data_IF_635351415175
#
_entry.id   IF_635351415175
#
_cell.length_a   1.000
_cell.length_b   1.000
_cell.length_c   1.000
_cell.angle_alpha   90.00
_cell.angle_beta   90.00
_cell.angle_gamma   90.00
#
_symmetry.space_group_name_H-M   'P 1'
#
loop_
_entity.id
_entity.type
_entity.pdbx_description
1 polymer ?
#
# COMPACT_ATOMS: atom_id res chain seq x y z
N UNK A 1 -68.07 -33.61 11.33
CA UNK A 1 -67.59 -32.31 10.20
C UNK A 1 -66.25 -32.66 10.08
N UNK A 2 -66.24 -33.11 8.45
CA UNK A 2 -64.80 -32.97 7.97
C UNK A 2 -64.46 -31.88 7.90
N UNK A 3 -63.03 -31.92 7.84
CA UNK A 3 -61.72 -30.43 7.75
C UNK A 3 -61.38 -31.07 6.14
N UNK A 4 -62.23 -30.23 5.26
CA UNK A 4 -62.40 -30.13 3.90
C UNK A 4 -61.19 -29.54 3.30
N UNK A 5 -59.80 -29.13 4.15
CA UNK A 5 -58.46 -28.51 3.78
C UNK A 5 -57.56 -28.45 4.36
N UNK A 6 -56.60 -29.82 4.53
CA UNK A 6 -55.10 -29.37 4.76
C UNK A 6 -54.47 -28.70 3.56
N UNK A 7 -53.99 -28.21 3.58
CA UNK A 7 -53.09 -27.65 2.45
C UNK A 7 -51.95 -28.44 3.04
N UNK A 8 -50.98 -28.91 2.05
CA UNK A 8 -49.66 -29.65 2.67
C UNK A 8 -48.52 -28.68 3.23
N UNK A 9 -48.38 -28.58 4.26
CA UNK A 9 -47.67 -27.80 4.38
C UNK A 9 -46.35 -27.99 3.95
N UNK A 10 -45.82 -27.08 2.94
CA UNK A 10 -44.70 -26.90 2.45
C UNK A 10 -43.89 -26.69 3.31
N UNK A 11 -42.80 -27.68 3.81
CA UNK A 11 -41.47 -27.15 4.37
C UNK A 11 -40.99 -25.83 3.53
N UNK A 12 -40.05 -24.79 4.77
CA UNK A 12 -39.74 -23.68 3.61
C UNK A 12 -38.48 -24.28 2.99
N UNK A 13 -38.76 -24.13 1.29
CA UNK A 13 -37.51 -24.34 0.85
C UNK A 13 -36.19 -23.68 1.22
N UNK A 14 -35.19 -24.49 1.76
CA UNK A 14 -34.42 -23.37 1.42
C UNK A 14 -33.50 -23.70 0.61
N UNK A 15 -33.58 -22.34 0.30
CA UNK A 15 -32.86 -20.98 -0.84
C UNK A 15 -31.66 -21.65 -0.68
N UNK A 16 -30.80 -22.76 -1.00
CA UNK A 16 -29.21 -23.03 -1.31
C UNK A 16 -28.91 -21.15 -1.54
N UNK A 17 -28.43 -20.22 -1.10
CA UNK A 17 -28.15 -18.93 -1.73
C UNK A 17 -26.74 -19.48 -2.25
N UNK A 18 -26.39 -20.39 -3.32
CA UNK A 18 -25.56 -20.93 -4.47
C UNK A 18 -24.16 -19.80 -4.67
N UNK A 19 -23.70 -19.44 -3.70
CA UNK A 19 -22.59 -18.51 -3.12
C UNK A 19 -22.12 -18.32 -4.51
N UNK A 20 -22.34 -17.25 -5.05
CA UNK A 20 -21.71 -16.72 -6.38
C UNK A 20 -20.03 -17.24 -6.34
N UNK A 21 -19.58 -17.79 -7.25
CA UNK A 21 -18.17 -19.19 -6.95
C UNK A 21 -17.22 -17.80 -7.73
N UNK A 22 -16.67 -16.88 -7.14
CA UNK A 22 -16.31 -15.72 -7.34
C UNK A 22 -14.95 -16.11 -8.69
N UNK A 23 -15.00 -15.91 -9.66
CA UNK A 23 -14.23 -15.91 -10.96
C UNK A 23 -12.99 -15.17 -10.27
N UNK A 24 -11.78 -16.58 -10.45
CA UNK A 24 -10.45 -16.19 -10.35
C UNK A 24 -9.85 -15.39 -11.08
N UNK A 25 -9.60 -13.95 -11.28
CA UNK A 25 -8.87 -13.18 -12.39
C UNK A 25 -7.80 -13.22 -12.07
N UNK A 26 -6.51 -13.98 -12.87
CA UNK A 26 -5.12 -13.12 -12.61
C UNK A 26 -4.83 -11.81 -12.56
N UNK A 27 -4.25 -11.91 -11.24
CA UNK A 27 -4.34 -10.32 -10.33
C UNK A 27 -2.87 -9.68 -11.30
N UNK A 28 -3.73 -8.58 -12.06
CA UNK A 28 -3.30 -7.58 -12.93
C UNK A 28 -2.62 -6.53 -11.70
N UNK A 29 -1.52 -5.78 -11.82
CA UNK A 29 -1.10 -4.35 -10.82
C UNK A 29 -1.87 -3.72 -10.69
N UNK A 30 -3.67 -3.54 -11.31
CA UNK A 30 -4.13 -2.46 -11.17
C UNK A 30 -5.41 -3.43 -11.05
N UNK A 31 -5.79 -4.75 -10.10
CA UNK A 31 -6.76 -5.49 -9.50
C UNK A 31 -6.58 -5.11 -7.53
N UNK A 32 -8.32 -3.66 -8.11
CA UNK A 32 -8.45 -3.23 -6.90
C UNK A 32 -8.89 -4.41 -5.60
N UNK A 33 -9.83 -5.27 -6.10
CA UNK A 33 -10.89 -6.09 -5.49
C UNK A 33 -10.26 -8.00 -6.41
N UNK A 34 -9.94 -8.72 -4.99
CA UNK A 34 -10.01 -10.16 -5.82
C UNK A 34 -10.30 -10.77 -4.29
N UNK A 35 -11.84 -11.69 -4.46
CA UNK A 35 -12.16 -12.78 -3.91
C UNK A 35 -11.11 -14.01 -3.80
N UNK A 36 -10.73 -14.62 -2.42
CA UNK A 36 -10.07 -15.97 -2.62
C UNK A 36 -9.15 -16.15 -3.43
N UNK A 37 -7.75 -15.27 -3.52
CA UNK A 37 -6.97 -15.20 -4.72
C UNK A 37 -5.97 -16.58 -4.06
N UNK A 38 -5.70 -17.41 -5.25
CA UNK A 38 -4.60 -18.54 -5.17
C UNK A 38 -3.46 -18.40 -5.17
N UNK A 39 -2.90 -17.40 -5.69
CA UNK A 39 -1.68 -16.71 -5.93
C UNK A 39 -0.82 -15.52 -4.94
N UNK A 40 -1.44 -15.74 -4.30
CA UNK A 40 -1.34 -14.59 -3.12
C UNK A 40 -0.73 -15.00 -1.81
N UNK A 41 0.59 -15.49 -1.34
CA UNK A 41 1.09 -15.48 -0.31
C UNK A 41 1.74 -14.23 0.80
N UNK A 42 1.98 -14.57 1.65
CA UNK A 42 2.89 -13.49 2.56
C UNK A 42 3.93 -14.44 3.27
N UNK A 43 4.75 -13.49 3.86
CA UNK A 43 6.24 -13.98 4.62
C UNK A 43 5.69 -14.75 5.93
N UNK A 44 4.63 -13.88 6.72
CA UNK A 44 3.83 -14.00 7.98
C UNK A 44 2.84 -15.06 7.98
N UNK A 45 2.14 -15.99 7.13
CA UNK A 45 1.23 -16.52 6.72
C UNK A 45 1.50 -17.84 7.58
N UNK A 46 0.28 -18.22 8.54
CA UNK A 46 0.42 -19.25 9.14
C UNK A 46 0.02 -20.56 7.88
N UNK A 47 0.30 -21.83 8.49
CA UNK A 47 0.42 -22.77 7.51
C UNK A 47 -1.04 -23.22 7.48
N UNK A 48 -2.09 -22.94 8.30
CA UNK A 48 -3.33 -22.94 7.98
C UNK A 48 -4.27 -21.95 7.97
N UNK A 49 -3.56 -20.61 7.31
CA UNK A 49 -3.92 -19.14 7.65
C UNK A 49 -4.37 -18.86 5.92
N UNK A 50 -5.93 -19.33 5.39
CA UNK A 50 -6.47 -18.60 4.11
C UNK A 50 -6.59 -17.06 3.49
N UNK A 51 -6.38 -16.67 2.62
CA UNK A 51 -6.64 -15.22 2.03
C UNK A 51 -7.69 -15.36 1.79
N UNK A 52 -8.92 -15.23 2.03
CA UNK A 52 -10.66 -14.85 2.00
C UNK A 52 -10.45 -13.62 0.80
N UNK A 53 -9.93 -12.34 0.91
CA UNK A 53 -9.86 -11.16 0.18
C UNK A 53 -8.57 -10.47 0.11
N UNK A 54 -8.12 -10.09 -0.36
CA UNK A 54 -7.55 -8.55 -1.28
C UNK A 54 -8.04 -7.59 -1.60
N UNK A 55 -7.47 -6.98 -1.01
CA UNK A 55 -8.17 -5.19 -1.44
C UNK A 55 -7.37 -3.80 -1.99
N UNK A 56 -7.06 -3.16 -2.46
CA UNK A 56 -6.51 -2.14 -2.64
C UNK A 56 -6.76 -1.17 -3.05
N UNK A 57 -6.92 0.01 -2.74
CA UNK A 57 -7.33 1.12 -3.39
C UNK A 57 -6.86 1.18 -5.10
N UNK A 58 -8.49 1.79 -5.65
CA UNK A 58 -8.66 1.83 -7.23
C UNK A 58 -7.66 3.15 -7.89
N UNK A 59 -7.34 3.35 -8.35
CA UNK A 59 -6.64 4.55 -9.80
C UNK A 59 -7.23 5.44 -9.45
N UNK A 60 -8.89 5.61 -9.88
CA UNK A 60 -9.16 6.72 -9.83
C UNK A 60 -8.99 7.67 -8.35
N UNK A 61 -8.17 6.50 -7.44
CA UNK A 61 -8.22 8.26 -6.12
C UNK A 61 -6.81 8.80 -6.21
N UNK A 62 -6.17 8.30 -7.17
CA UNK A 62 -5.11 9.31 -7.52
C UNK A 62 -5.82 10.30 -8.08
N UNK A 63 -6.57 10.27 -9.14
CA UNK A 63 -6.92 11.38 -9.99
C UNK A 63 -7.00 13.09 -8.99
N UNK A 64 -7.85 13.00 -8.03
CA UNK A 64 -7.37 14.31 -7.38
C UNK A 64 -5.92 15.04 -7.37
N UNK A 65 -5.33 14.11 -6.20
CA UNK A 65 -3.93 14.65 -6.19
C UNK A 65 -3.45 14.67 -7.49
N UNK A 66 -3.48 13.85 -8.19
CA UNK A 66 -2.70 14.09 -9.75
C UNK A 66 -3.11 15.67 -10.03
N UNK A 67 -4.40 15.98 -10.38
CA UNK A 67 -5.03 17.20 -10.94
C UNK A 67 -4.09 18.05 -9.93
N UNK A 68 -4.70 18.32 -8.68
CA UNK A 68 -3.67 19.52 -8.28
C UNK A 68 -1.63 19.65 -8.15
N UNK A 69 -1.20 18.37 -8.56
CA UNK A 69 -0.18 18.06 -8.78
C UNK A 69 0.11 19.03 -10.35
N UNK A 70 -0.75 19.29 -11.36
CA UNK A 70 -0.84 19.66 -12.81
C UNK A 70 -0.94 21.17 -12.05
N UNK A 71 -2.24 21.91 -11.11
CA UNK A 71 -2.09 23.16 -10.31
C UNK A 71 -0.49 23.50 -10.42
N UNK A 72 -0.17 22.91 -9.00
CA UNK A 72 1.17 23.42 -8.32
C UNK A 72 2.07 23.36 -9.31
N UNK A 73 2.12 22.38 -10.92
CA UNK A 73 2.90 22.96 -11.45
C UNK A 73 2.86 23.42 -12.65
N UNK A 74 1.73 24.33 -12.71
CA UNK A 74 1.58 25.74 -13.35
C UNK A 74 2.04 26.89 -12.51
N UNK A 75 1.99 26.43 -10.91
CA UNK A 75 1.80 27.85 -9.77
C UNK A 75 2.97 28.85 -10.49
N UNK A 76 4.33 28.54 -10.09
CA UNK A 76 5.02 29.08 -10.24
C UNK A 76 5.34 30.30 -11.46
N UNK A 77 4.48 29.78 -12.67
CA UNK A 77 4.50 30.90 -13.88
C UNK A 77 3.28 32.22 -13.36
N UNK A 78 2.75 31.83 -12.45
CA UNK A 78 2.03 33.11 -11.85
C UNK A 78 2.00 33.20 -10.70
N UNK A 79 2.89 32.90 -9.76
CA UNK A 79 2.88 33.62 -8.54
C UNK A 79 3.83 34.00 -8.40
N UNK A 80 5.11 33.81 -9.32
CA UNK A 80 6.31 34.83 -9.41
C UNK A 80 6.09 36.48 -9.98
N UNK A 81 5.58 36.34 -10.80
CA UNK A 81 5.23 37.10 -11.06
C UNK A 81 4.17 38.32 -10.82
N UNK A 82 3.67 37.73 -9.97
CA UNK A 82 2.12 38.24 -9.18
C UNK A 82 2.99 38.95 -7.64
N UNK A 83 4.16 37.88 -7.50
CA UNK A 83 4.87 38.40 -5.71
C UNK A 83 5.78 39.36 -6.11
N UNK A 84 6.61 39.37 -7.35
CA UNK A 84 7.35 40.80 -7.96
C UNK A 84 6.15 42.09 -7.94
N UNK A 85 5.21 41.56 -8.82
CA UNK A 85 4.20 43.25 -8.68
C UNK A 85 3.97 43.13 -7.56
N UNK A 86 3.78 42.36 -6.51
CA UNK A 86 2.83 42.66 -5.18
C UNK A 86 3.71 43.37 -4.29
N UNK A 87 5.07 43.01 -3.85
CA UNK A 87 5.95 43.39 -3.42
C UNK A 87 6.61 44.99 -3.83
N UNK A 88 6.19 45.65 -4.84
CA UNK A 88 7.05 46.75 -5.55
C UNK A 88 8.26 46.59 -5.09
N UNK A 89 9.13 45.99 -5.24
CA UNK A 89 10.12 45.96 -4.81
C UNK A 89 11.26 46.77 -5.05
N UNK A 90 12.10 47.99 -4.47
CA UNK A 90 13.16 48.85 -5.35
C UNK A 90 14.35 48.21 -5.57
N UNK A 91 14.48 46.55 -4.83
CA UNK A 91 15.39 46.07 -5.48
C UNK A 91 14.90 45.20 -6.31
N UNK A 92 15.59 44.81 -7.40
CA UNK A 92 15.38 44.12 -8.59
C UNK A 92 16.18 42.42 -8.09
N UNK A 93 15.20 41.64 -8.07
CA UNK A 93 15.58 40.29 -7.70
C UNK A 93 16.15 39.41 -9.16
N UNK A 94 17.40 39.19 -8.57
CA UNK A 94 18.39 38.52 -9.95
C UNK A 94 17.40 37.09 -10.39
N UNK A 95 17.57 37.45 -11.77
CA UNK A 95 16.91 35.99 -11.85
C UNK A 95 17.37 34.90 -11.91
N UNK A 96 18.41 34.55 -11.31
CA UNK A 96 19.40 33.34 -10.34
C UNK A 96 18.09 32.78 -9.08
N UNK A 97 17.65 33.83 -8.57
CA UNK A 97 17.26 33.38 -7.50
C UNK A 97 15.88 32.66 -8.18
N UNK A 98 14.92 33.41 -8.59
CA UNK A 98 13.73 32.96 -9.49
C UNK A 98 13.80 31.44 -9.84
N UNK A 99 15.35 30.98 -10.39
CA UNK A 99 15.38 29.82 -11.43
C UNK A 99 15.83 29.19 -9.69
N UNK A 100 16.26 29.47 -8.56
CA UNK A 100 16.55 28.48 -7.96
C UNK A 100 14.84 28.03 -7.12
N UNK A 101 14.39 29.32 -6.42
CA UNK A 101 12.96 28.75 -6.36
C UNK A 101 11.84 28.19 -7.08
N UNK A 102 12.39 28.36 -8.38
CA UNK A 102 11.20 28.05 -9.21
C UNK A 102 11.82 25.92 -9.07
N UNK A 103 13.09 25.88 -9.35
CA UNK A 103 13.49 23.86 -9.38
C UNK A 103 13.13 23.42 -7.94
N UNK A 104 13.31 24.55 -6.35
CA UNK A 104 12.40 23.83 -5.45
C UNK A 104 11.54 23.80 -5.54
N UNK A 105 10.34 24.54 -6.06
CA UNK A 105 9.13 24.36 -5.58
C UNK A 105 8.84 23.28 -7.18
N UNK A 106 9.55 22.64 -7.75
CA UNK A 106 9.51 21.19 -8.59
C UNK A 106 9.57 20.39 -8.24
N UNK A 107 10.89 20.12 -6.93
CA UNK A 107 10.97 19.48 -6.30
C UNK A 107 10.23 19.14 -5.59
N UNK A 108 9.14 20.24 -4.35
CA UNK A 108 8.54 20.11 -3.30
C UNK A 108 7.71 19.46 -3.75
N UNK A 109 6.57 19.79 -5.60
CA UNK A 109 5.86 19.18 -5.96
C UNK A 109 6.12 17.87 -6.38
N UNK A 110 6.97 17.51 -7.15
CA UNK A 110 7.13 15.96 -6.91
C UNK A 110 7.21 14.95 -5.95
N UNK A 111 7.93 15.47 -4.76
CA UNK A 111 7.77 15.37 -3.40
C UNK A 111 6.39 14.99 -3.16
N UNK A 112 5.86 15.45 -2.87
CA UNK A 112 4.17 15.51 -2.93
C UNK A 112 3.95 14.68 -3.25
N UNK A 113 3.97 14.46 -4.77
CA UNK A 113 3.38 13.96 -5.75
C UNK A 113 3.57 12.29 -5.34
N UNK A 114 5.25 11.93 -5.40
CA UNK A 114 5.59 10.83 -5.06
C UNK A 114 4.98 10.30 -3.21
N UNK A 115 4.83 11.15 -2.99
CA UNK A 115 4.49 10.72 -1.09
C UNK A 115 3.02 10.02 -1.25
N UNK A 116 1.98 10.77 -2.08
CA UNK A 116 0.88 10.70 -2.60
C UNK A 116 0.54 8.78 -3.48
N UNK A 117 1.25 8.90 -4.08
CA UNK A 117 1.85 7.65 -5.23
C UNK A 117 2.27 6.32 -4.44
N UNK A 118 3.37 6.76 -3.30
CA UNK A 118 3.86 5.67 -2.73
C UNK A 118 2.80 5.06 -1.65
N UNK A 119 1.85 6.17 -1.04
CA UNK A 119 1.00 5.94 -0.24
C UNK A 119 -0.15 5.08 -0.89
N UNK A 120 -1.02 5.11 -1.98
CA UNK A 120 -1.90 4.49 -2.81
C UNK A 120 -1.04 3.33 -3.33
N UNK A 121 0.45 2.90 -3.42
CA UNK A 121 0.51 2.13 -3.82
C UNK A 121 0.70 1.07 -2.67
N UNK A 122 1.39 0.81 -1.74
CA UNK A 122 1.39 0.77 -0.83
C UNK A 122 0.33 0.09 0.44
N UNK A 123 -0.61 1.25 0.07
CA UNK A 123 -1.76 0.67 1.14
C UNK A 123 -2.81 -0.57 0.01
N UNK A 124 -2.76 -1.16 1.00
CA UNK A 124 -2.99 -2.73 0.54
C UNK A 124 -3.92 -2.99 1.98
N UNK A 125 -5.36 -4.19 1.79
CA UNK A 125 -5.34 -4.63 2.99
C UNK A 125 -5.79 -6.16 2.51
N UNK A 126 -5.78 -7.04 3.23
CA UNK A 126 -5.77 -7.95 3.23
C UNK A 126 -6.59 -8.90 4.73
N UNK A 127 -7.51 -9.53 4.00
CA UNK A 127 -8.37 -9.96 5.01
C UNK A 127 -8.35 -11.84 4.75
N UNK A 128 -7.83 -12.31 6.33
CA UNK A 128 -7.88 -13.93 6.21
C UNK A 128 -8.88 -14.39 6.98
N UNK A 129 -8.82 -15.49 7.01
CA UNK A 129 -9.70 -16.53 8.43
C UNK A 129 -9.28 -16.12 9.43
N UNK A 130 -7.94 -16.06 9.60
CA UNK A 130 -7.20 -15.29 11.24
C UNK A 130 -7.51 -13.97 11.83
N UNK A 131 -7.20 -13.52 11.27
CA UNK A 131 -7.18 -11.99 10.63
C UNK A 131 -7.04 -11.03 10.29
N UNK A 132 -7.39 -9.85 10.03
CA UNK A 132 -7.29 -8.36 8.98
C UNK A 132 -5.54 -7.73 9.48
N UNK A 133 -4.94 -7.89 8.13
CA UNK A 133 -3.89 -7.45 7.78
C UNK A 133 -4.12 -6.45 7.17
N UNK A 134 -3.53 -4.63 7.21
CA UNK A 134 -3.89 -3.92 7.51
C UNK A 134 -2.43 -3.28 6.57
N UNK A 135 -1.65 -3.27 5.34
CA UNK A 135 -0.25 -2.39 5.18
C UNK A 135 -0.33 -1.18 5.50
N UNK A 136 -0.77 -0.29 6.84
CA UNK A 136 -0.45 0.82 6.76
C UNK A 136 1.24 1.05 6.94
N UNK A 137 2.35 1.09 5.84
CA UNK A 137 3.25 0.66 6.01
C UNK A 137 4.50 1.94 6.88
N UNK A 138 4.35 0.99 8.24
CA UNK A 138 5.75 1.57 9.30
C UNK A 138 6.93 1.00 9.25
N UNK A 139 7.38 0.02 8.94
CA UNK A 139 8.02 -1.28 8.98
C UNK A 139 8.56 -1.50 7.34
N UNK A 140 9.74 -1.13 7.31
CA UNK A 140 10.12 -2.02 6.10
C UNK A 140 10.71 -2.95 6.80
N UNK A 141 10.69 -4.10 6.81
CA UNK A 141 10.93 -5.45 7.39
C UNK A 141 12.03 -6.08 6.52
N UNK A 142 13.14 -5.77 6.72
CA UNK A 142 13.87 -6.45 6.45
C UNK A 142 14.17 -8.28 6.42
N UNK A 143 14.49 -8.27 5.45
CA UNK A 143 14.40 -9.90 4.76
C UNK A 143 14.73 -10.61 5.55
N UNK A 144 13.87 -11.26 6.18
CA UNK A 144 14.56 -12.65 6.85
C UNK A 144 16.29 -13.60 6.65
N UNK A 145 16.95 -12.78 7.49
CA UNK A 145 18.13 -14.12 7.23
C UNK A 145 18.01 -15.35 7.22
N UNK A 146 18.34 -16.14 5.94
CA UNK A 146 18.20 -17.71 5.63
C UNK A 146 18.95 -18.26 6.95
N UNK A 147 18.23 -18.93 8.00
CA UNK A 147 18.94 -19.88 8.63
C UNK A 147 19.43 -19.42 10.17
N UNK A 148 18.94 -18.24 10.77
CA UNK A 148 19.61 -17.73 12.20
C UNK A 148 20.11 -18.17 12.74
N UNK A 149 19.80 -19.57 12.94
CA UNK A 149 20.48 -21.00 13.86
C UNK A 149 21.98 -20.60 12.94
N UNK A 150 22.33 -20.61 11.92
CA UNK A 150 23.88 -21.03 11.35
C UNK A 150 24.42 -19.88 11.35
N UNK A 151 23.71 -18.49 11.46
CA UNK A 151 24.41 -17.21 12.29
C UNK A 151 25.13 -17.21 13.91
N UNK A 152 24.14 -17.72 14.04
CA UNK A 152 24.34 -18.03 15.73
C UNK A 152 25.97 -18.89 16.12
N UNK A 153 25.83 -20.13 15.11
CA UNK A 153 26.80 -20.93 15.62
C UNK A 153 27.89 -20.38 14.81
N UNK A 154 28.09 -20.13 13.83
CA UNK A 154 29.30 -19.12 13.24
C UNK A 154 29.87 -17.59 14.18
N UNK A 155 29.23 -17.26 14.73
CA UNK A 155 29.01 -16.16 15.52
C UNK A 155 30.00 -16.75 16.71
N UNK A 156 29.58 -17.58 17.09
CA UNK A 156 29.76 -18.52 18.68
C UNK A 156 31.03 -19.57 18.65
N UNK A 157 31.47 -19.56 17.43
CA UNK A 157 32.72 -20.52 16.84
C UNK A 157 33.71 -19.57 17.11
N UNK A 158 33.92 -18.60 15.95
CA UNK A 158 34.54 -17.01 15.90
C UNK A 158 34.61 -16.42 17.05
N UNK A 159 33.68 -16.34 18.22
CA UNK A 159 34.12 -16.05 19.63
C UNK A 159 34.39 -17.24 20.50
N UNK A 160 34.65 -17.91 20.24
CA UNK A 160 35.13 -19.06 20.85
C UNK A 160 36.57 -19.41 20.77
N UNK A 161 37.10 -19.11 19.39
CA UNK A 161 38.54 -19.12 18.66
C UNK A 161 38.94 -18.03 18.90
N UNK A 162 38.39 -17.03 19.09
CA UNK A 162 39.05 -15.87 19.59
C UNK A 162 39.61 -15.93 21.21
N UNK A 163 38.89 -16.15 21.89
CA UNK A 163 39.22 -16.06 23.67
C UNK A 163 40.37 -17.00 23.79
N UNK A 164 40.45 -18.39 22.79
CA UNK A 164 41.57 -19.18 22.29
C UNK A 164 42.98 -18.57 21.69
N UNK A 165 42.82 -17.93 21.13
CA UNK A 165 43.82 -17.43 20.59
C UNK A 165 44.72 -16.14 21.22
N UNK A 166 43.70 -15.71 22.78
CA UNK A 166 43.82 -14.78 23.37
C UNK A 166 44.83 -15.22 24.84
N UNK A 167 44.58 -16.61 24.83
CA UNK A 167 44.98 -17.01 26.31
C UNK A 167 46.48 -17.91 25.98
N UNK A 168 47.29 -17.21 24.45
CA UNK A 168 48.82 -17.78 24.64
C UNK A 168 49.12 -16.47 24.21
#
# INVERSE_FOLDING_TARGET
MPVLFEAPSQAPKKTSKKGRQAVYPFSTPFTAYVMNPKDIRFETQGTDEEVILFLRQHIIVLIPPFILGIIFFFMPFILFPMLVRFLQSPIEIPSGYVVVGTIFWYVATFGYLLTTFLHWHFNIFIVTNHRIIASELPNFVFEKVPRPSEVVHVISDLTENRKKGRNV
#
